data_IF_808080049702
#
_entry.id   IF_808080049702
#
_cell.length_a   1.000
_cell.length_b   1.000
_cell.length_c   1.000
_cell.angle_alpha   90.00
_cell.angle_beta   90.00
_cell.angle_gamma   90.00
#
_symmetry.space_group_name_H-M   'P 1'
#
loop_
_entity.id
_entity.type
_entity.pdbx_description
1 polymer ?
#
# COMPACT_ATOMS: atom_id res chain seq x y z
N UNK A 1 -1.54 28.71 8.76
CA UNK A 1 -1.16 27.39 8.11
C UNK A 1 0.69 27.38 8.27
N UNK A 2 0.79 26.20 9.18
CA UNK A 2 2.29 26.10 9.32
C UNK A 2 2.47 25.58 7.57
N UNK A 3 4.24 25.66 7.28
CA UNK A 3 4.84 25.15 6.31
C UNK A 3 5.07 23.65 6.59
N UNK A 4 5.16 22.87 7.48
CA UNK A 4 4.78 22.00 7.72
C UNK A 4 4.08 21.02 8.17
N UNK A 5 4.23 19.49 8.47
CA UNK A 5 3.51 18.71 9.27
C UNK A 5 3.89 17.32 10.15
N UNK A 6 3.27 16.93 10.95
CA UNK A 6 4.01 15.92 11.07
C UNK A 6 2.74 14.57 11.02
N UNK A 7 3.25 13.61 10.33
CA UNK A 7 2.22 12.33 10.26
C UNK A 7 2.50 11.40 11.62
N UNK A 8 2.15 11.28 12.38
CA UNK A 8 2.19 10.18 13.61
C UNK A 8 1.51 8.83 13.72
N UNK A 9 2.15 8.21 12.87
CA UNK A 9 2.02 7.18 12.94
C UNK A 9 1.53 5.29 13.53
N UNK A 10 2.36 5.81 14.95
CA UNK A 10 2.79 5.37 15.81
C UNK A 10 1.69 6.22 16.81
N UNK A 11 1.09 6.79 16.75
CA UNK A 11 -0.40 7.24 17.37
C UNK A 11 -1.56 7.24 16.81
N UNK A 12 -1.51 6.75 15.68
CA UNK A 12 -2.90 5.99 14.83
C UNK A 12 -2.91 4.31 14.74
N UNK A 13 -4.39 4.07 15.54
CA UNK A 13 -4.79 3.02 15.82
C UNK A 13 -4.75 1.89 14.43
N UNK A 14 -4.77 0.72 14.52
CA UNK A 14 -4.54 -0.09 13.35
C UNK A 14 -5.89 -0.22 13.05
N UNK A 15 -6.39 -0.46 11.50
CA UNK A 15 -7.72 -0.54 11.34
C UNK A 15 -7.39 -2.00 10.59
N UNK A 16 -8.50 -2.88 10.33
CA UNK A 16 -8.72 -4.11 9.45
C UNK A 16 -8.99 -4.14 8.18
N UNK A 17 -7.90 -3.68 7.03
CA UNK A 17 -8.89 -3.64 6.09
C UNK A 17 -9.40 -5.09 5.18
N UNK A 18 -8.33 -6.03 5.78
CA UNK A 18 -9.22 -7.32 5.41
C UNK A 18 -8.89 -7.64 7.09
N UNK A 19 -8.98 -9.62 6.95
CA UNK A 19 -8.75 -9.97 8.19
C UNK A 19 -6.88 -10.27 8.28
N UNK A 20 -6.68 -10.42 7.56
CA UNK A 20 -4.83 -10.60 7.58
C UNK A 20 -4.29 -9.36 6.83
N UNK A 21 -4.90 -7.93 6.64
CA UNK A 21 -4.32 -7.08 6.11
C UNK A 21 -4.77 -5.32 6.74
N UNK A 22 -3.46 -5.00 7.46
CA UNK A 22 -4.09 -3.51 8.17
C UNK A 22 -3.40 -2.53 8.00
N UNK A 23 -4.06 -1.41 8.13
CA UNK A 23 -3.80 -0.32 7.80
C UNK A 23 -3.51 0.93 9.15
N UNK A 24 -2.87 1.73 9.27
CA UNK A 24 -2.84 2.81 9.76
C UNK A 24 -2.41 4.34 9.14
N UNK A 25 -3.50 5.24 8.68
CA UNK A 25 -3.58 6.43 7.98
C UNK A 25 -4.07 7.81 8.37
N UNK A 26 -3.59 8.04 7.63
CA UNK A 26 -4.19 9.99 7.89
C UNK A 26 -4.32 10.54 6.89
N UNK A 27 -4.97 11.36 6.72
CA UNK A 27 -5.48 12.43 5.35
C UNK A 27 -4.46 13.79 5.65
N UNK A 28 -3.64 14.05 4.69
CA UNK A 28 -3.35 15.57 4.38
C UNK A 28 -2.87 15.69 3.38
N UNK A 29 -2.82 17.06 2.76
CA UNK A 29 -2.49 17.50 1.49
C UNK A 29 -3.49 17.13 0.65
N UNK A 30 -4.99 16.57 0.58
CA UNK A 30 -5.81 15.85 -0.29
C UNK A 30 -5.80 14.63 -0.53
N UNK A 31 -4.40 13.87 0.21
CA UNK A 31 -3.90 12.81 0.04
C UNK A 31 -3.78 11.70 1.16
N UNK A 32 -4.53 10.54 1.13
CA UNK A 32 -4.12 9.58 2.30
C UNK A 32 -3.03 8.71 2.02
N UNK A 33 -2.54 9.13 4.02
CA UNK A 33 -0.89 8.47 3.70
C UNK A 33 -1.10 7.58 4.79
N UNK A 34 -0.48 6.03 4.41
CA UNK A 34 -0.73 4.87 5.32
C UNK A 34 0.50 3.96 5.23
N UNK A 35 0.61 3.60 6.59
CA UNK A 35 1.37 2.29 6.72
C UNK A 35 0.55 0.99 6.55
N UNK A 36 0.62 0.14 5.83
CA UNK A 36 -0.30 -1.38 5.21
C UNK A 36 0.67 -2.28 6.00
N UNK A 37 -0.01 -3.36 6.43
CA UNK A 37 0.80 -4.63 6.84
C UNK A 37 0.14 -5.72 6.32
N UNK A 38 0.42 -6.24 5.34
CA UNK A 38 0.41 -7.41 5.22
C UNK A 38 0.52 -9.28 5.69
N UNK A 39 0.02 -9.65 6.63
CA UNK A 39 0.11 -10.30 6.85
C UNK A 39 0.54 -11.91 6.27
N UNK A 40 1.74 -12.89 6.41
CA UNK A 40 2.08 -14.06 4.75
C UNK A 40 1.35 -14.30 4.56
N UNK A 41 1.43 -14.64 3.10
CA UNK A 41 0.41 -14.56 2.34
C UNK A 41 -1.17 -14.19 2.38
N UNK A 42 -1.13 -13.19 2.43
CA UNK A 42 -2.31 -11.91 2.90
C UNK A 42 -2.58 -11.68 1.23
N UNK A 43 -3.13 -11.83 0.55
CA UNK A 43 -4.14 -11.10 -0.84
C UNK A 43 -5.31 -10.45 -0.47
N UNK A 44 -4.76 -9.42 -1.74
CA UNK A 44 -6.07 -8.51 -1.51
C UNK A 44 -7.02 -9.50 -2.65
N UNK A 45 -8.80 -9.19 -1.97
CA UNK A 45 -9.78 -10.05 -2.62
C UNK A 45 -9.84 -8.85 -4.02
N UNK A 46 -10.17 -7.70 -3.85
CA UNK A 46 -10.85 -6.49 -4.90
C UNK A 46 -9.57 -5.87 -5.66
N UNK A 47 -10.18 -5.36 -6.78
CA UNK A 47 -9.21 -4.83 -7.73
C UNK A 47 -9.37 -3.12 -7.04
N UNK A 48 -8.07 -2.49 -6.65
CA UNK A 48 -8.03 -1.16 -6.72
C UNK A 48 -7.73 -0.16 -8.15
N UNK A 49 -8.71 1.00 -8.14
CA UNK A 49 -8.20 1.36 -9.47
C UNK A 49 -7.62 3.13 -9.27
N UNK A 50 -7.67 3.11 -8.01
CA UNK A 50 -6.70 4.24 -7.28
C UNK A 50 -5.26 4.56 -7.97
N UNK A 51 -4.57 5.48 -7.88
CA UNK A 51 -3.26 5.47 -8.46
C UNK A 51 -2.76 5.56 -6.07
N UNK A 52 -1.84 5.01 -6.22
CA UNK A 52 -0.69 5.22 -5.60
C UNK A 52 0.72 5.14 -5.76
N UNK A 53 1.21 5.54 -4.61
CA UNK A 53 2.82 5.67 -4.78
C UNK A 53 3.48 5.04 -3.16
N UNK A 54 4.43 4.25 -3.19
CA UNK A 54 4.77 3.38 -2.22
C UNK A 54 5.88 3.40 -2.24
N UNK A 55 6.65 2.52 -0.88
CA UNK A 55 8.12 2.28 -0.22
C UNK A 55 7.49 0.82 0.47
N UNK A 56 8.56 -0.08 -0.03
CA UNK A 56 8.36 -1.35 0.74
C UNK A 56 9.51 -1.14 2.40
N UNK A 57 8.56 -1.14 3.48
CA UNK A 57 9.76 -1.28 4.32
C UNK A 57 10.17 -2.54 5.07
N UNK A 58 9.77 -3.56 4.44
CA UNK A 58 10.25 -4.98 5.18
C UNK A 58 9.39 -6.13 4.22
N UNK A 59 9.86 -7.14 4.18
CA UNK A 59 9.15 -7.87 3.56
C UNK A 59 8.87 -7.97 1.79
N UNK A 60 8.01 -8.52 1.55
CA UNK A 60 8.17 -8.43 0.14
C UNK A 60 7.12 -8.61 -0.30
N UNK A 61 6.34 -7.64 -1.63
CA UNK A 61 4.99 -7.54 -2.29
C UNK A 61 5.21 -7.93 -3.41
N UNK A 62 3.80 -8.23 -4.04
CA UNK A 62 3.48 -8.82 -5.61
C UNK A 62 1.75 -7.92 -5.80
N UNK A 63 2.29 -7.11 -6.92
CA UNK A 63 0.91 -6.36 -7.21
C UNK A 63 0.69 -7.18 -8.92
N UNK A 64 -0.41 -7.60 -9.23
CA UNK A 64 -0.89 -8.03 -10.19
C UNK A 64 -2.23 -6.75 -10.94
N UNK A 65 -2.38 -6.87 -12.50
CA UNK A 65 -3.03 -5.96 -13.00
C UNK A 65 -3.75 -6.70 -13.44
N UNK A 66 -4.98 -5.94 -13.82
CA UNK A 66 -6.20 -6.47 -14.28
C UNK A 66 -6.15 -6.44 -15.99
N UNK A 67 -5.31 -5.29 -16.39
CA UNK A 67 -5.32 -5.17 -17.66
C UNK A 67 -5.09 -6.23 -19.08
N UNK A 68 -4.64 -7.12 -18.35
CA UNK A 68 -4.06 -8.20 -19.16
C UNK A 68 -2.91 -8.53 -19.64
N UNK A 69 -2.08 -7.60 -19.77
CA UNK A 69 -0.88 -6.65 -20.47
C UNK A 69 0.44 -6.15 -19.59
N UNK A 70 0.08 -5.48 -18.30
CA UNK A 70 0.98 -5.10 -17.40
C UNK A 70 1.37 -6.54 -16.79
N UNK A 71 2.71 -6.53 -16.95
CA UNK A 71 3.34 -7.43 -15.84
C UNK A 71 3.23 -7.20 -14.35
N UNK A 72 3.10 -8.79 -13.75
CA UNK A 72 3.43 -8.23 -12.34
C UNK A 72 4.70 -7.70 -11.97
N UNK A 73 4.55 -6.73 -10.72
CA UNK A 73 5.71 -6.40 -9.87
C UNK A 73 5.65 -6.70 -8.81
N UNK A 74 7.21 -7.22 -8.68
CA UNK A 74 7.44 -8.35 -7.42
C UNK A 74 8.61 -7.04 -6.46
N UNK A 75 8.22 -7.08 -5.49
CA UNK A 75 9.43 -5.85 -4.46
C UNK A 75 9.66 -6.34 -3.55
N UNK A 76 10.93 -5.85 -3.08
CA UNK A 76 11.14 -5.77 -1.78
C UNK A 76 11.34 -4.96 -1.01
N UNK A 77 11.83 -5.30 0.48
CA UNK A 77 12.23 -4.26 1.38
C UNK A 77 13.71 -3.16 0.32
N UNK A 78 13.28 -1.55 0.72
CA UNK A 78 14.04 -0.95 0.17
C UNK A 78 13.42 0.27 -1.74
N UNK A 79 12.76 -0.98 -2.27
CA UNK A 79 12.36 -0.33 -3.62
C UNK A 79 11.17 0.49 -3.70
N UNK A 80 10.79 1.80 -4.01
CA UNK A 80 9.81 2.45 -4.09
C UNK A 80 8.91 2.08 -5.49
N UNK A 81 7.92 2.34 -5.46
CA UNK A 81 6.57 1.70 -6.87
C UNK A 81 5.69 3.05 -6.83
N UNK A 82 4.56 2.76 -7.75
CA UNK A 82 4.23 3.54 -8.61
C UNK A 82 3.39 2.72 -9.30
N UNK A 83 1.76 3.25 -8.81
CA UNK A 83 0.76 2.14 -9.45
C UNK A 83 -0.48 3.30 -10.20
N UNK A 84 -0.25 3.64 -11.52
CA UNK A 84 -1.15 4.37 -12.18
C UNK A 84 -2.66 4.00 -12.00
N UNK A 85 -3.43 5.28 -11.51
CA UNK A 85 -5.56 5.30 -11.77
C UNK A 85 -5.86 4.69 -13.07
N UNK A 86 -6.72 4.00 -12.34
CA UNK A 86 -7.34 3.97 -13.87
C UNK A 86 -7.40 2.61 -14.09
N UNK A 87 -6.52 2.09 -13.72
CA UNK A 87 -6.34 0.27 -13.99
C UNK A 87 -6.11 -0.60 -13.00
N UNK A 88 -7.32 -1.87 -12.96
CA UNK A 88 -7.07 -2.61 -11.38
C UNK A 88 -5.86 -3.39 -11.35
N UNK A 89 -5.40 -2.77 -10.00
CA UNK A 89 -4.57 -3.53 -9.73
C UNK A 89 -4.72 -4.17 -8.39
N UNK A 90 -4.17 -5.64 -7.22
CA UNK A 90 -4.11 -5.80 -6.33
C UNK A 90 -3.01 -6.59 -5.84
N UNK A 91 -2.81 -6.14 -4.77
CA UNK A 91 -1.47 -6.57 -3.88
C UNK A 91 -1.44 -7.91 -3.15
N UNK A 92 -0.63 -8.48 -2.94
CA UNK A 92 -0.24 -10.08 -1.69
C UNK A 92 0.94 -9.92 -1.48
N UNK A 93 1.31 -10.36 -0.60
CA UNK A 93 2.53 -11.43 0.11
C UNK A 93 2.96 -12.23 0.14
N UNK A 94 3.67 -12.81 -1.10
CA UNK A 94 3.67 -13.70 -1.56
C UNK A 94 4.51 -14.51 -0.56
N UNK A 95 5.51 -13.93 0.65
CA UNK A 95 6.14 -14.18 1.42
C UNK A 95 6.42 -15.02 2.12
N UNK A 96 6.83 -15.73 3.44
CA UNK A 96 6.44 -16.27 4.56
C UNK A 96 6.43 -15.72 5.61
N UNK A 97 6.78 -14.25 6.01
CA UNK A 97 6.85 -13.51 6.82
C UNK A 97 5.99 -11.92 6.52
N UNK A 98 5.92 -11.12 7.50
CA UNK A 98 4.59 -9.86 7.40
C UNK A 98 5.54 -9.10 6.34
N UNK A 99 4.85 -8.23 5.36
CA UNK A 99 5.41 -7.37 4.65
C UNK A 99 4.53 -5.89 5.14
N UNK A 100 5.48 -4.46 5.46
CA UNK A 100 5.07 -3.79 5.41
C UNK A 100 5.48 -2.47 4.57
N UNK A 101 4.23 -1.48 4.11
CA UNK A 101 4.50 -0.72 3.04
C UNK A 101 4.40 0.60 3.88
N UNK A 102 5.03 1.76 3.21
CA UNK A 102 4.33 2.95 2.91
C UNK A 102 3.60 3.34 1.91
N UNK A 103 2.44 4.16 1.84
CA UNK A 103 1.47 4.20 0.90
C UNK A 103 1.11 5.41 0.97
N UNK A 104 1.09 6.51 -0.38
CA UNK A 104 0.51 7.73 -0.46
C UNK A 104 -0.50 8.00 -1.67
N UNK A 105 -2.06 7.55 -1.81
CA UNK A 105 -2.73 7.43 -2.16
C UNK A 105 -3.08 8.96 -3.07
N UNK A 106 -3.14 8.66 -4.48
CA UNK A 106 -3.16 9.95 -5.35
C UNK A 106 -4.65 10.77 -4.60
N UNK A 107 -4.50 11.80 -5.10
CA UNK A 107 -6.14 13.09 -4.69
C UNK A 107 -6.90 12.01 -5.83
N UNK A 108 -8.25 12.21 -4.91
CA UNK A 108 -9.39 11.77 -5.95
C UNK A 108 -9.33 12.25 -6.65
#
# INVERSE_FOLDING_TARGET
MSAGGILDFGSIEWADDQPDIHSRAEKALGQRWAIVEYEAGAAREEWCTDGHRGYVLAGEIEYEFDDGTTPSLHLGAGQGFYLMAGTGHRGRNPGGSSARLFLIDDPA
#
